data_IF_124081628543
#
_entry.id   IF_124081628543
#
_cell.length_a   1.000
_cell.length_b   1.000
_cell.length_c   1.000
_cell.angle_alpha   90.00
_cell.angle_beta   90.00
_cell.angle_gamma   90.00
#
_symmetry.space_group_name_H-M   'P 1'
#
loop_
_entity.id
_entity.type
_entity.pdbx_description
1 polymer ?
#
# COMPACT_ATOMS: atom_id res chain seq x y z
N UNK A 1 -16.31 -12.60 -8.06
CA UNK A 1 -16.10 -11.76 -7.30
C UNK A 1 -14.93 -11.67 -6.11
N UNK A 2 -14.19 -11.00 -6.02
CA UNK A 2 -13.10 -11.71 -4.77
C UNK A 2 -14.09 -10.60 -3.55
N UNK A 3 -13.79 -11.63 -2.27
CA UNK A 3 -14.62 -11.56 -1.41
C UNK A 3 -13.94 -9.66 -0.68
N UNK A 4 -15.15 -9.32 -0.38
CA UNK A 4 -14.76 -7.67 0.43
C UNK A 4 -13.93 -7.68 1.83
N UNK A 5 -13.75 -8.73 2.36
CA UNK A 5 -13.49 -9.37 3.35
C UNK A 5 -11.99 -9.61 4.05
N UNK A 6 -10.88 -10.08 2.20
CA UNK A 6 -10.10 -9.96 2.44
C UNK A 6 -8.83 -9.16 2.83
N UNK A 7 -8.12 -8.96 3.45
CA UNK A 7 -6.80 -7.71 3.49
C UNK A 7 -6.24 -7.21 2.38
N UNK A 8 -6.57 -6.23 1.61
CA UNK A 8 -5.89 -6.15 0.31
C UNK A 8 -5.37 -4.27 0.48
N UNK A 9 -3.82 -5.19 0.45
CA UNK A 9 -2.70 -3.70 0.76
C UNK A 9 -1.83 -4.24 -0.70
N UNK A 10 -2.78 -4.26 -2.04
CA UNK A 10 -2.22 -4.11 -3.42
C UNK A 10 -1.04 -3.20 -3.77
N UNK A 11 -1.29 -1.74 -3.12
CA UNK A 11 -0.13 -0.80 -4.00
C UNK A 11 0.89 -1.04 -3.05
N UNK A 12 0.64 -1.69 -1.19
CA UNK A 12 1.82 -1.87 -0.85
C UNK A 12 3.00 -3.02 -1.38
N UNK A 13 1.94 -4.46 -1.69
CA UNK A 13 2.80 -5.60 -2.51
C UNK A 13 3.36 -5.14 -4.02
N UNK A 14 2.74 -4.19 -4.65
CA UNK A 14 2.85 -3.61 -6.03
C UNK A 14 4.41 -2.49 -5.94
N UNK A 15 4.50 -1.69 -4.66
CA UNK A 15 5.37 -0.65 -4.47
C UNK A 15 6.72 -1.24 -4.18
N UNK A 16 6.77 -2.44 -3.28
CA UNK A 16 7.21 -3.56 -3.17
C UNK A 16 8.45 -4.37 -4.09
N UNK A 17 7.28 -4.84 -4.75
CA UNK A 17 8.03 -5.55 -5.95
C UNK A 17 8.65 -4.57 -6.89
N UNK A 18 8.08 -3.24 -6.83
CA UNK A 18 8.66 -2.50 -7.89
C UNK A 18 9.82 -2.15 -7.31
N UNK A 19 10.03 -1.47 -6.05
CA UNK A 19 11.24 -1.21 -5.89
C UNK A 19 12.28 -2.70 -5.64
N UNK A 20 12.24 -3.82 -5.51
CA UNK A 20 13.34 -5.03 -5.82
C UNK A 20 13.10 -4.96 -7.14
N UNK A 21 12.78 -5.08 -8.01
CA UNK A 21 13.08 -5.24 -9.39
C UNK A 21 13.94 -3.70 -9.93
N UNK A 22 13.53 -2.49 -9.21
CA UNK A 22 14.35 -1.37 -9.75
C UNK A 22 16.07 -2.03 -9.34
N UNK A 23 16.02 -2.21 -7.93
CA UNK A 23 17.63 -2.45 -7.70
C UNK A 23 18.07 -3.52 -8.46
N UNK A 24 17.56 -4.46 -8.37
CA UNK A 24 17.83 -6.12 -9.58
C UNK A 24 18.54 -5.10 -11.12
N UNK A 25 17.63 -4.23 -12.00
CA UNK A 25 16.99 -3.52 -13.11
C UNK A 25 18.99 -2.67 -12.62
N UNK A 26 19.25 -2.02 -11.73
CA UNK A 26 20.32 -0.86 -10.98
C UNK A 26 21.99 -2.20 -10.82
N UNK A 27 21.77 -3.69 -11.01
CA UNK A 27 22.65 -4.59 -10.89
C UNK A 27 22.96 -4.51 -8.86
N UNK A 28 21.95 -4.30 -8.61
CA UNK A 28 22.36 -4.85 -7.17
C UNK A 28 22.74 -6.69 -6.84
N UNK A 29 22.31 -6.48 -5.53
CA UNK A 29 22.57 -7.83 -5.09
C UNK A 29 21.72 -8.04 -4.36
N UNK A 30 20.70 -9.53 -4.67
CA UNK A 30 19.87 -10.31 -3.78
C UNK A 30 19.66 -10.01 -2.15
N UNK A 31 20.48 -9.51 -1.38
CA UNK A 31 20.61 -8.86 -0.34
C UNK A 31 19.62 -7.46 -0.09
N UNK A 32 20.11 -6.80 -1.51
CA UNK A 32 20.27 -5.41 -1.15
C UNK A 32 18.51 -5.47 -1.78
N UNK A 33 17.91 -6.31 -2.38
CA UNK A 33 16.47 -6.85 -3.04
C UNK A 33 15.70 -6.41 -1.99
N UNK A 34 15.98 -7.61 -1.19
CA UNK A 34 15.23 -7.94 0.49
C UNK A 34 15.23 -6.44 1.24
N UNK A 35 16.46 -6.05 0.67
CA UNK A 35 16.46 -4.30 1.81
C UNK A 35 15.73 -3.57 1.29
N UNK A 36 15.31 -3.38 0.47
CA UNK A 36 14.57 -2.94 -0.54
C UNK A 36 12.99 -2.99 -0.53
N UNK A 37 12.54 -4.14 -0.33
CA UNK A 37 11.31 -4.38 0.29
C UNK A 37 10.99 -4.27 1.50
N UNK A 38 11.86 -4.65 2.24
CA UNK A 38 11.51 -4.50 3.43
C UNK A 38 11.62 -2.90 4.32
N UNK A 39 12.38 -1.83 3.78
CA UNK A 39 12.60 -0.19 3.47
C UNK A 39 10.73 -0.12 3.06
N UNK A 40 10.32 -1.06 1.94
CA UNK A 40 9.15 -0.25 1.17
C UNK A 40 7.98 -0.66 2.28
N UNK A 41 8.09 -1.67 2.49
CA UNK A 41 6.77 -2.54 3.26
C UNK A 41 6.62 -2.07 4.28
N UNK A 42 8.10 -1.86 5.57
CA UNK A 42 7.76 -0.59 6.90
C UNK A 42 7.31 0.25 6.53
N UNK A 43 7.35 1.28 5.53
CA UNK A 43 6.78 2.51 5.37
C UNK A 43 5.21 2.62 4.57
N UNK A 44 4.71 1.41 4.46
CA UNK A 44 3.27 1.68 3.90
C UNK A 44 2.87 0.75 3.76
N UNK A 45 3.05 -0.55 5.47
CA UNK A 45 2.19 -1.50 5.84
C UNK A 45 0.77 -0.78 6.62
N UNK A 46 -0.24 -1.28 6.87
CA UNK A 46 -1.59 -0.72 7.71
C UNK A 46 -1.83 0.63 6.77
N UNK A 47 -1.36 1.17 5.74
CA UNK A 47 -2.43 1.55 4.90
C UNK A 47 -3.86 1.26 4.89
N UNK A 48 -5.08 2.47 5.60
CA UNK A 48 -6.36 2.22 5.38
C UNK A 48 -6.65 1.76 3.65
N UNK A 49 -7.68 1.34 3.09
CA UNK A 49 -7.99 1.16 1.73
C UNK A 49 -9.64 1.17 1.76
N UNK A 50 -9.51 2.62 2.09
CA UNK A 50 -11.36 3.41 1.97
C UNK A 50 -11.35 4.10 0.89
N UNK A 51 -12.24 3.61 -0.32
CA UNK A 51 -11.94 3.99 -1.77
C UNK A 51 -13.35 5.32 -1.36
N UNK A 52 -13.36 7.11 -2.06
CA UNK A 52 -14.28 7.54 -1.91
C UNK A 52 -15.42 6.86 -3.06
N UNK A 53 -16.43 6.78 -2.49
CA UNK A 53 -17.94 6.24 -3.48
C UNK A 53 -17.52 5.05 -3.78
N UNK A 54 -16.80 4.16 -3.44
CA UNK A 54 -16.49 3.09 -3.75
C UNK A 54 -15.41 2.60 -4.75
N UNK A 55 -14.77 4.14 -5.51
CA UNK A 55 -14.41 3.84 -7.09
C UNK A 55 -12.69 4.13 -6.81
N UNK A 56 -12.46 3.07 -7.63
CA UNK A 56 -10.83 2.89 -7.51
C UNK A 56 -10.31 4.64 -8.06
N UNK A 57 -10.58 5.96 -7.67
CA UNK A 57 -9.93 6.71 -7.85
C UNK A 57 -9.14 7.77 -6.89
N UNK A 58 -9.83 8.11 -5.78
CA UNK A 58 -9.38 8.61 -4.86
C UNK A 58 -9.51 7.71 -3.17
N UNK A 59 -8.26 7.69 -2.72
CA UNK A 59 -6.99 8.30 -3.18
C UNK A 59 -6.17 7.13 -4.65
N UNK A 60 -7.18 6.63 -4.56
CA UNK A 60 -6.12 5.15 -5.52
C UNK A 60 -5.05 5.77 -6.50
N UNK A 61 -5.35 7.36 -7.31
CA UNK A 61 -4.39 7.52 -8.31
C UNK A 61 -3.75 7.93 -7.54
N UNK A 62 -3.18 8.78 -6.67
CA UNK A 62 -2.48 9.65 -5.65
C UNK A 62 -1.49 8.42 -5.23
N UNK A 63 -2.40 7.55 -4.85
CA UNK A 63 -1.64 6.64 -4.09
C UNK A 63 -0.90 5.54 -4.94
N UNK A 64 -1.20 5.17 -6.34
CA UNK A 64 -0.11 5.05 -7.27
C UNK A 64 1.39 5.58 -7.49
N UNK A 65 0.91 6.97 -7.51
CA UNK A 65 1.67 7.84 -7.95
C UNK A 65 3.20 7.89 -6.46
N UNK A 66 2.00 7.76 -5.38
CA UNK A 66 3.45 7.99 -3.85
C UNK A 66 4.18 6.17 -4.06
N UNK A 67 3.49 5.68 -4.32
CA UNK A 67 3.94 3.84 -4.39
C UNK A 67 5.34 4.16 -4.92
N UNK A 68 4.95 4.72 -6.69
CA UNK A 68 5.99 4.55 -7.08
C UNK A 68 7.12 5.21 -6.90
N UNK A 69 7.03 6.38 -6.58
CA UNK A 69 8.07 7.51 -5.72
C UNK A 69 8.70 6.38 -4.55
N UNK A 70 7.99 6.09 -3.80
CA UNK A 70 8.26 5.45 -2.87
C UNK A 70 9.55 4.31 -3.19
N UNK A 71 8.78 3.31 -3.80
CA UNK A 71 9.72 2.39 -4.92
C UNK A 71 11.48 2.53 -5.13
N UNK A 72 11.36 4.26 -5.47
CA UNK A 72 12.58 4.33 -6.39
C UNK A 72 13.46 5.08 -5.22
N UNK A 73 13.08 5.82 -4.10
CA UNK A 73 13.31 5.81 -2.78
C UNK A 73 13.93 4.79 -2.46
N UNK A 74 13.37 4.24 -1.84
CA UNK A 74 13.93 2.53 -1.34
C UNK A 74 14.74 1.61 -1.90
N UNK A 75 14.67 1.76 -2.93
CA UNK A 75 15.80 0.94 -4.05
C UNK A 75 17.39 1.51 -3.90
N UNK A 76 17.46 3.10 -4.42
CA UNK A 76 17.88 4.06 -4.52
C UNK A 76 18.56 3.97 -3.05
N UNK A 77 18.07 3.57 -1.59
CA UNK A 77 18.80 3.81 -0.56
C UNK A 77 19.55 2.20 -0.02
N UNK A 78 18.88 1.06 -0.55
CA UNK A 78 19.47 -0.06 -0.49
C UNK A 78 20.56 -0.18 -1.57
N UNK A 79 20.75 0.27 -2.69
CA UNK A 79 21.76 0.04 -4.10
C UNK A 79 22.66 1.25 -2.76
N UNK A 80 22.24 2.39 -2.26
CA UNK A 80 23.55 2.94 -1.33
C UNK A 80 23.98 2.21 -0.19
N UNK A 81 23.46 1.06 0.41
CA UNK A 81 24.08 0.29 1.36
C UNK A 81 23.13 0.68 2.70
N UNK A 82 22.62 1.08 2.40
CA UNK A 82 20.78 1.26 3.81
C UNK A 82 20.63 0.02 4.02
N UNK A 83 20.68 -0.85 5.02
CA UNK A 83 20.00 -1.63 5.06
C UNK A 83 19.07 -1.75 6.38
N UNK A 84 18.06 -2.94 5.88
CA UNK A 84 16.61 -2.69 6.54
C UNK A 84 17.22 -2.83 7.81
N UNK A 85 17.05 -2.31 9.33
CA UNK A 85 17.10 -3.34 10.41
C UNK A 85 16.43 -4.41 11.06
N UNK A 86 14.67 -5.06 10.19
CA UNK A 86 14.03 -5.73 10.54
C UNK A 86 13.94 -6.55 9.32
N UNK A 87 14.38 -8.10 9.12
CA UNK A 87 14.35 -8.78 8.41
C UNK A 87 12.94 -8.86 7.01
N UNK A 88 13.17 -8.75 5.67
CA UNK A 88 12.13 -9.00 4.80
C UNK A 88 10.90 -9.73 5.43
N UNK A 89 11.35 -10.89 5.34
CA UNK A 89 10.54 -11.78 6.34
C UNK A 89 9.60 -11.56 7.55
N UNK A 90 10.37 -11.14 8.27
CA UNK A 90 9.62 -10.53 9.38
C UNK A 90 8.75 -9.21 9.33
N UNK A 91 8.93 -8.45 8.34
CA UNK A 91 8.30 -7.31 7.71
C UNK A 91 6.89 -7.74 7.51
N UNK A 92 6.94 -8.70 6.26
CA UNK A 92 5.81 -9.64 5.56
C UNK A 92 4.63 -10.01 6.33
N UNK A 93 5.41 -10.66 7.97
CA UNK A 93 4.69 -11.09 8.86
C UNK A 93 3.91 -10.55 9.53
N UNK A 94 4.59 -9.12 10.06
CA UNK A 94 3.83 -7.81 10.76
C UNK A 94 3.08 -7.10 9.77
N UNK A 95 3.36 -7.27 8.66
CA UNK A 95 1.92 -6.91 6.97
C UNK A 95 0.64 -8.07 7.52
N UNK A 96 1.21 -8.76 7.08
CA UNK A 96 -0.42 -10.03 7.46
C UNK A 96 -0.74 -9.49 8.67
N UNK A 97 0.10 -10.02 9.90
CA UNK A 97 -0.63 -9.62 10.93
C UNK A 97 -1.27 -8.15 11.32
N UNK A 98 -0.74 -6.89 10.82
CA UNK A 98 -1.68 -5.52 10.39
C UNK A 98 -2.60 -5.96 9.72
N UNK A 99 -2.51 -6.59 8.73
CA UNK A 99 -4.27 -6.83 7.91
C UNK A 99 -4.98 -7.58 8.67
N UNK A 100 -4.87 -8.54 9.02
CA UNK A 100 -5.66 -9.54 9.82
C UNK A 100 -6.50 -8.38 10.76
N UNK A 101 -5.79 -8.13 11.59
CA UNK A 101 -6.68 -7.14 12.92
C UNK A 101 -6.96 -5.95 12.13
N UNK A 102 -7.08 -5.39 11.14
CA UNK A 102 -7.64 -4.27 10.31
C UNK A 102 -9.16 -4.29 10.15
N UNK A 103 -9.54 -3.44 11.10
CA UNK A 103 -11.26 -3.49 11.24
C UNK A 103 -11.66 -3.28 9.76
N UNK A 104 -12.91 -4.10 9.49
CA UNK A 104 -13.33 -4.21 8.19
C UNK A 104 -13.76 -2.87 7.87
N UNK A 105 -14.26 -2.24 8.28
CA UNK A 105 -14.44 -0.38 7.90
C UNK A 105 -13.13 0.36 7.15
N UNK A 106 -12.44 -0.16 7.89
CA UNK A 106 -11.12 0.33 6.83
C UNK A 106 -10.41 -0.52 5.64
N UNK A 107 -10.75 -1.42 5.51
CA UNK A 107 -10.33 -2.31 4.35
C UNK A 107 -11.26 -1.59 2.79
N UNK A 108 -11.05 -2.61 1.45
CA UNK A 108 -11.93 -2.10 0.34
C UNK A 108 -13.32 -2.09 0.85
N UNK A 109 -13.82 -1.50 2.00
CA UNK A 109 -15.60 -1.50 2.12
C UNK A 109 -16.59 -0.57 1.48
N UNK A 110 -15.49 0.85 1.72
CA UNK A 110 -15.96 2.19 1.84
C UNK A 110 -17.04 2.60 3.01
N UNK A 111 -16.68 2.04 3.87
CA UNK A 111 -17.43 2.42 5.26
C UNK A 111 -16.97 3.44 5.88
N UNK A 112 -16.27 3.96 6.03
CA UNK A 112 -14.98 4.24 6.94
C UNK A 112 -14.11 5.79 6.59
N UNK A 113 -12.87 5.60 7.05
CA UNK A 113 -11.90 6.38 6.16
C UNK A 113 -11.92 8.00 5.66
N UNK A 114 -11.92 7.68 4.53
CA UNK A 114 -12.25 8.78 3.49
C UNK A 114 -13.45 8.49 3.19
N UNK A 115 -14.03 7.54 2.68
CA UNK A 115 -15.53 7.47 1.81
C UNK A 115 -16.79 8.04 2.69
N UNK A 116 -16.41 7.84 4.20
CA UNK A 116 -16.90 8.68 5.31
C UNK A 116 -17.04 10.07 5.49
N UNK A 117 -16.07 10.52 5.00
CA UNK A 117 -16.30 12.08 5.27
C UNK A 117 -16.91 12.56 4.67
N UNK A 118 -17.78 14.37 5.53
CA UNK A 118 -18.80 14.94 4.41
C UNK A 118 -18.33 14.70 3.30
N UNK A 119 -17.26 15.20 3.18
CA UNK A 119 -16.95 15.57 1.37
C UNK A 119 -17.18 14.13 0.71
N UNK A 120 -16.57 13.27 0.99
CA UNK A 120 -16.58 11.60 0.67
C UNK A 120 -18.01 11.25 0.63
N UNK A 121 -18.93 11.71 1.50
CA UNK A 121 -20.49 11.15 1.19
C UNK A 121 -21.28 12.21 0.32
N UNK A 122 -20.89 13.60 0.33
CA UNK A 122 -21.26 14.30 -0.69
C UNK A 122 -20.94 13.88 -2.47
N UNK A 123 -19.67 13.71 -2.73
CA UNK A 123 -19.18 13.15 -3.50
C UNK A 123 -20.30 11.81 -4.21
N UNK A 124 -20.19 10.95 -3.17
CA UNK A 124 -20.78 9.94 -3.30
C UNK A 124 -22.50 10.28 -3.96
N UNK A 125 -22.95 10.74 -3.34
CA UNK A 125 -24.74 11.05 -3.22
C UNK A 125 -24.55 12.06 -4.27
N UNK A 126 -23.40 12.85 -5.00
CA UNK A 126 -23.51 13.76 -6.73
C UNK A 126 -23.60 12.38 -7.50
N UNK A 127 -22.62 11.50 -7.50
CA UNK A 127 -22.58 10.40 -8.36
C UNK A 127 -23.65 9.78 -8.70
N UNK A 128 -24.00 8.79 -7.69
CA UNK A 128 -24.70 7.94 -7.39
C UNK A 128 -27.04 8.23 -7.21
N UNK A 129 -26.75 9.49 -6.64
CA UNK A 129 -27.84 9.91 -6.47
C UNK A 129 -27.94 9.61 -4.49
N UNK A 130 -29.09 10.73 -3.94
CA UNK A 130 -29.36 10.47 -2.81
C UNK A 130 -29.54 8.66 -2.91
N UNK A 131 -28.95 7.65 -1.86
CA UNK A 131 -29.31 6.66 -1.55
C UNK A 131 -30.14 6.96 0.04
#
# INVERSE_FOLDING_TARGET
MVPKEVVKQKLVSASAMASAGLVELAGGTPEQCGHAVALTLMNTMGLVCDPVAGLVEIPCITRNAMGASLALLTADMALAGIKSAIPADEVIQAMDQVGRKMPTMFKETAEGGLADTPTGRKIAAQLFGKQ
#
